data_IF_133752782781
#
_entry.id   IF_133752782781
#
_cell.length_a   1.000
_cell.length_b   1.000
_cell.length_c   1.000
_cell.angle_alpha   90.00
_cell.angle_beta   90.00
_cell.angle_gamma   90.00
#
_symmetry.space_group_name_H-M   'P 1'
#
loop_
_entity.id
_entity.type
_entity.pdbx_description
1 polymer ?
#
# COMPACT_ATOMS: atom_id res chain seq x y z
N UNK A 1 -6.61 -57.18 -11.68
CA UNK A 1 -6.34 -57.40 -10.09
C UNK A 1 -5.80 -55.78 -9.52
N UNK A 2 -6.75 -54.68 -9.21
CA UNK A 2 -6.95 -53.59 -9.17
C UNK A 2 -6.97 -53.19 -7.61
N UNK A 3 -5.64 -52.78 -6.87
CA UNK A 3 -5.59 -52.43 -5.59
C UNK A 3 -6.04 -51.12 -5.07
N UNK A 4 -6.92 -50.80 -5.09
CA UNK A 4 -7.21 -49.44 -4.67
C UNK A 4 -7.20 -49.19 -3.19
N UNK A 5 -6.00 -47.67 -3.21
CA UNK A 5 -5.37 -47.17 -1.73
C UNK A 5 -6.59 -46.35 -1.35
N UNK A 6 -7.20 -46.31 0.40
CA UNK A 6 -8.42 -45.44 0.34
C UNK A 6 -7.23 -44.78 1.63
N UNK A 7 -7.66 -43.34 1.29
CA UNK A 7 -6.95 -42.24 2.45
C UNK A 7 -8.42 -42.00 2.73
N UNK A 8 -8.26 -42.15 4.22
CA UNK A 8 -9.35 -41.55 5.17
C UNK A 8 -9.13 -40.03 5.84
N UNK A 9 -10.49 -39.31 5.31
CA UNK A 9 -10.24 -38.18 5.65
C UNK A 9 -11.34 -37.77 7.03
N UNK A 10 -10.82 -37.42 8.49
CA UNK A 10 -11.35 -37.60 9.48
C UNK A 10 -12.48 -36.21 9.51
N UNK A 11 -13.63 -36.49 9.26
CA UNK A 11 -14.93 -35.56 9.46
C UNK A 11 -14.81 -34.96 11.04
N UNK A 12 -14.77 -34.07 11.61
CA UNK A 12 -15.22 -33.49 12.80
C UNK A 12 -16.66 -32.73 12.56
N UNK A 13 -17.45 -33.88 12.92
CA UNK A 13 -18.71 -33.46 13.71
C UNK A 13 -19.01 -32.63 14.33
N UNK A 14 -19.66 -31.49 13.47
CA UNK A 14 -20.47 -30.03 14.08
C UNK A 14 -21.90 -29.90 13.75
N UNK A 15 -22.85 -30.95 14.38
CA UNK A 15 -24.14 -30.62 13.78
C UNK A 15 -25.03 -29.52 14.18
N UNK A 16 -25.26 -28.81 13.55
CA UNK A 16 -27.01 -28.03 13.63
C UNK A 16 -27.26 -27.42 12.80
N UNK A 17 -28.49 -28.09 12.01
CA UNK A 17 -29.01 -28.07 10.84
C UNK A 17 -30.50 -27.10 11.04
N UNK A 18 -30.40 -25.92 10.27
CA UNK A 18 -31.94 -25.14 10.04
C UNK A 18 -31.70 -24.93 8.85
N UNK A 19 -32.49 -25.08 7.86
CA UNK A 19 -33.17 -24.90 6.88
C UNK A 19 -33.93 -23.63 6.55
N UNK A 20 -33.34 -22.53 6.39
CA UNK A 20 -33.82 -21.16 5.84
C UNK A 20 -33.70 -21.14 4.27
N UNK A 21 -34.95 -21.46 3.77
CA UNK A 21 -35.08 -21.09 2.08
C UNK A 21 -34.85 -19.29 2.03
N UNK A 22 -33.69 -18.98 1.67
CA UNK A 22 -33.69 -17.87 1.19
C UNK A 22 -31.72 -17.06 0.67
N UNK A 23 -32.35 -17.15 -0.99
CA UNK A 23 -30.89 -16.67 -1.71
C UNK A 23 -29.93 -16.40 -0.87
N UNK A 24 -29.21 -16.33 -0.61
CA UNK A 24 -27.77 -16.00 -0.05
C UNK A 24 -27.01 -15.16 -1.06
N UNK A 25 -27.11 -13.98 -1.14
CA UNK A 25 -26.64 -13.32 -1.23
C UNK A 25 -24.98 -13.42 -0.83
N UNK A 26 -24.50 -14.24 -1.63
CA UNK A 26 -22.79 -14.51 -0.86
C UNK A 26 -21.89 -12.94 -1.17
N UNK A 27 -23.07 -12.13 0.26
CA UNK A 27 -21.85 -10.86 0.42
C UNK A 27 -20.43 -11.25 0.60
N UNK A 28 -20.09 -10.85 -0.55
CA UNK A 28 -18.14 -10.36 -0.51
C UNK A 28 -18.01 -9.65 0.91
N UNK A 29 -17.75 -10.00 1.93
CA UNK A 29 -17.73 -8.81 3.19
C UNK A 29 -16.51 -8.24 2.82
N UNK A 30 -16.70 -6.97 2.37
CA UNK A 30 -16.28 -6.03 1.67
C UNK A 30 -15.21 -5.61 3.09
N UNK A 31 -14.22 -5.83 2.85
CA UNK A 31 -12.77 -5.53 4.41
C UNK A 31 -13.23 -4.09 3.96
N UNK A 32 -13.76 -3.63 5.25
CA UNK A 32 -13.53 -2.28 5.42
C UNK A 32 -12.04 -1.65 5.56
N UNK A 33 -12.00 -0.32 4.62
CA UNK A 33 -10.96 0.25 4.46
C UNK A 33 -11.06 0.78 5.22
N UNK A 34 -9.43 0.38 6.37
CA UNK A 34 -9.05 1.05 7.01
C UNK A 34 -9.23 2.61 7.01
N UNK A 35 -9.43 3.36 7.69
CA UNK A 35 -9.58 4.93 7.42
C UNK A 35 -8.10 5.22 7.70
N UNK A 36 -7.53 5.69 7.53
CA UNK A 36 -6.38 6.35 7.70
C UNK A 36 -6.21 7.34 8.88
N UNK A 37 -4.90 6.84 9.81
CA UNK A 37 -4.85 8.35 10.75
C UNK A 37 -4.10 9.65 10.12
N UNK A 38 -5.41 10.27 10.37
CA UNK A 38 -4.67 11.53 9.75
C UNK A 38 -3.80 12.64 10.47
N UNK A 39 -2.56 13.00 9.98
CA UNK A 39 -1.31 13.54 10.44
C UNK A 39 -1.33 14.61 11.03
N UNK A 40 -1.11 15.50 11.49
CA UNK A 40 -0.64 16.41 12.01
C UNK A 40 0.72 17.42 11.34
N UNK A 41 0.47 18.04 10.40
CA UNK A 41 1.37 18.61 9.35
C UNK A 41 1.11 19.96 9.20
N UNK A 42 0.77 20.97 10.06
CA UNK A 42 -0.21 21.81 9.24
C UNK A 42 0.69 22.97 8.19
N UNK A 43 1.71 22.81 8.39
CA UNK A 43 2.27 23.93 7.41
C UNK A 43 2.72 22.97 5.75
N UNK A 44 2.72 21.59 5.63
CA UNK A 44 2.58 20.99 4.36
C UNK A 44 1.50 20.79 3.66
N UNK A 45 1.36 21.11 2.67
CA UNK A 45 0.21 20.44 1.31
C UNK A 45 0.36 18.91 1.68
N UNK A 46 1.01 18.43 2.05
CA UNK A 46 0.43 16.88 1.93
C UNK A 46 1.89 16.24 2.74
N UNK A 47 1.69 15.27 3.48
CA UNK A 47 2.55 14.47 4.36
C UNK A 47 2.13 12.87 4.13
N UNK A 48 2.75 12.08 4.15
CA UNK A 48 2.48 10.72 4.95
C UNK A 48 3.52 10.04 5.69
N UNK A 49 3.31 8.94 6.57
CA UNK A 49 4.30 7.91 6.97
C UNK A 49 3.88 6.83 6.44
N UNK A 50 4.60 5.85 5.26
CA UNK A 50 4.26 5.04 4.71
C UNK A 50 5.40 3.43 5.59
N UNK A 51 4.49 2.48 5.50
CA UNK A 51 4.93 1.46 5.97
C UNK A 51 5.80 0.43 4.57
N UNK A 52 6.47 -0.66 5.33
CA UNK A 52 7.20 -1.09 3.88
C UNK A 52 6.05 -1.58 3.33
N UNK A 53 5.29 -2.21 3.15
CA UNK A 53 4.43 -3.03 2.40
C UNK A 53 3.65 -2.46 1.59
N UNK A 54 4.15 -0.81 1.56
CA UNK A 54 3.48 0.53 0.97
C UNK A 54 1.50 0.73 1.85
N UNK A 55 1.55 0.12 3.03
CA UNK A 55 0.33 0.85 3.45
C UNK A 55 1.06 2.49 4.23
N UNK A 56 -0.45 2.95 4.23
CA UNK A 56 -0.02 3.92 5.50
C UNK A 56 -0.27 4.06 6.28
N UNK A 57 0.46 4.45 7.38
CA UNK A 57 0.28 4.95 8.79
C UNK A 57 -0.46 5.99 9.50
N UNK A 58 -0.02 7.26 8.88
CA UNK A 58 -0.45 8.46 8.68
C UNK A 58 -1.02 9.12 7.42
N UNK A 59 -1.62 9.81 7.38
CA UNK A 59 -1.33 11.02 6.23
C UNK A 59 -1.82 12.28 6.31
N UNK A 60 -1.57 13.38 6.03
CA UNK A 60 -2.43 14.92 5.42
C UNK A 60 -1.97 14.55 4.00
N UNK A 61 -3.55 14.96 3.00
CA UNK A 61 -3.08 14.98 1.75
C UNK A 61 -2.59 14.29 0.76
N UNK A 62 -2.37 12.89 1.10
CA UNK A 62 -2.30 11.96 0.74
C UNK A 62 -3.18 10.59 0.51
N UNK A 63 -3.89 10.57 -0.67
CA UNK A 63 -5.19 9.80 -0.67
C UNK A 63 -5.14 7.94 -0.97
N UNK A 64 -3.74 7.62 -1.56
CA UNK A 64 -3.56 6.47 -1.21
C UNK A 64 -2.29 6.00 -1.82
N UNK A 65 -1.32 5.16 -1.22
CA UNK A 65 -0.06 5.01 -1.03
C UNK A 65 -0.42 2.88 -2.21
N UNK A 66 0.33 3.03 -3.56
CA UNK A 66 0.23 1.75 -3.81
C UNK A 66 1.85 1.23 -4.42
N UNK A 67 2.50 0.11 -3.95
CA UNK A 67 3.13 -0.46 -4.28
C UNK A 67 3.26 -1.58 -5.17
N UNK A 68 3.51 -1.28 -6.54
CA UNK A 68 3.27 -1.80 -8.13
C UNK A 68 4.58 -2.89 -8.20
N UNK A 69 6.09 -2.46 -7.54
CA UNK A 69 7.11 -3.67 -7.35
C UNK A 69 8.19 -3.06 -5.87
N UNK A 70 8.85 -4.65 -6.33
CA UNK A 70 9.68 -4.36 -4.18
C UNK A 70 10.34 -2.73 -4.83
N UNK A 71 10.33 -2.11 -3.56
CA UNK A 71 11.42 -0.85 -3.54
C UNK A 71 10.18 -0.07 -4.15
N UNK A 72 9.04 -0.08 -4.92
CA UNK A 72 8.78 1.41 -5.88
C UNK A 72 7.09 1.42 -4.87
N UNK A 73 6.86 2.63 -4.67
CA UNK A 73 5.85 3.26 -4.19
C UNK A 73 4.96 4.42 -4.92
N UNK A 74 4.54 4.32 -5.38
CA UNK A 74 3.11 5.49 -6.26
C UNK A 74 2.33 6.01 -4.98
N UNK A 75 2.55 7.15 -4.51
CA UNK A 75 2.43 8.01 -3.46
C UNK A 75 1.28 9.26 -4.66
N UNK A 76 -0.31 8.90 -3.71
CA UNK A 76 -0.85 9.83 -4.59
C UNK A 76 -1.75 10.90 -4.04
N UNK A 77 -1.44 12.20 -4.31
CA UNK A 77 -1.98 13.28 -3.62
C UNK A 77 -3.65 13.24 -3.86
N UNK A 78 -4.03 13.69 -2.73
CA UNK A 78 -5.35 14.01 -2.48
C UNK A 78 -6.29 15.06 -3.28
N UNK A 79 -5.21 15.90 -3.72
CA UNK A 79 -5.52 17.49 -4.49
C UNK A 79 -4.86 16.75 -5.63
N UNK A 80 -5.85 16.48 -6.78
CA UNK A 80 -5.90 16.90 -8.66
C UNK A 80 -4.88 17.61 -9.03
N UNK A 81 -5.12 18.79 -8.74
CA UNK A 81 -4.41 20.07 -9.65
C UNK A 81 -3.00 20.24 -9.35
N UNK A 82 -2.68 19.83 -7.97
CA UNK A 82 -1.29 19.61 -7.70
C UNK A 82 -0.68 18.65 -8.96
N UNK A 83 0.69 19.79 -9.10
CA UNK A 83 1.48 19.01 -10.55
C UNK A 83 2.68 18.47 -10.10
N UNK A 84 3.00 17.07 -9.42
CA UNK A 84 4.88 16.88 -9.51
C UNK A 84 5.78 17.67 -9.72
N UNK A 85 5.76 17.78 -11.34
CA UNK A 85 6.19 18.86 -11.40
C UNK A 85 6.47 19.94 -10.97
N UNK A 86 6.26 20.64 -10.36
CA UNK A 86 6.36 21.95 -9.47
C UNK A 86 6.57 22.24 -8.16
N UNK A 87 6.46 20.45 -7.46
CA UNK A 87 6.52 20.16 -5.90
C UNK A 87 8.00 20.34 -5.57
N UNK A 88 8.50 20.17 -4.66
CA UNK A 88 9.56 19.97 -4.45
C UNK A 88 9.62 18.97 -2.83
N UNK A 89 8.89 17.64 -3.18
CA UNK A 89 8.96 16.64 -2.29
C UNK A 89 10.21 16.19 -1.23
N UNK A 90 10.14 15.86 0.20
CA UNK A 90 11.30 15.46 0.96
C UNK A 90 10.58 14.17 0.95
N UNK A 91 11.85 13.27 1.32
CA UNK A 91 11.32 12.22 1.91
C UNK A 91 12.18 11.21 1.93
N UNK A 92 12.53 10.59 3.52
CA UNK A 92 13.23 9.92 4.49
C UNK A 92 12.85 8.79 5.09
N UNK A 93 13.96 7.90 5.12
CA UNK A 93 13.38 6.60 5.38
C UNK A 93 13.64 6.31 7.00
N UNK A 94 12.69 5.51 7.31
CA UNK A 94 12.37 4.99 8.60
C UNK A 94 13.19 4.59 9.07
N UNK A 95 14.01 4.53 10.34
CA UNK A 95 15.09 3.61 10.94
C UNK A 95 15.83 2.84 10.85
N UNK A 96 16.43 2.92 9.96
CA UNK A 96 17.28 1.66 8.38
C UNK A 96 19.19 2.12 8.77
N UNK A 97 19.34 0.82 8.44
CA UNK A 97 21.04 0.73 8.21
C UNK A 97 21.54 2.15 7.33
N UNK A 98 22.65 2.08 7.56
CA UNK A 98 23.32 3.81 6.62
C UNK A 98 22.95 3.32 5.00
N UNK A 99 23.28 2.14 4.65
CA UNK A 99 23.48 1.16 3.37
C UNK A 99 22.00 1.64 2.28
N UNK A 100 21.06 2.21 3.13
CA UNK A 100 19.64 1.92 2.70
C UNK A 100 19.58 3.87 1.56
N UNK A 101 19.17 4.20 0.72
CA UNK A 101 19.34 5.34 0.11
C UNK A 101 17.60 5.38 -0.14
N UNK A 102 17.31 6.63 -0.68
CA UNK A 102 15.52 6.85 -0.94
C UNK A 102 15.47 7.63 -1.98
N UNK A 103 14.78 7.72 -3.29
CA UNK A 103 14.79 8.41 -4.31
C UNK A 103 13.39 8.66 -4.37
N UNK A 104 12.90 10.29 -4.78
CA UNK A 104 11.93 10.82 -5.46
C UNK A 104 11.83 11.07 -6.48
N UNK A 105 10.92 10.34 -7.77
CA UNK A 105 11.22 11.25 -8.44
C UNK A 105 10.06 12.93 -8.90
N UNK A 106 10.74 13.49 -9.27
CA UNK A 106 10.37 14.70 -9.85
C UNK A 106 9.43 15.17 -10.72
N UNK A 107 9.28 13.76 -11.95
CA UNK A 107 8.38 13.74 -12.95
C UNK A 107 7.23 12.44 -12.89
N UNK A 108 6.17 12.39 -13.65
CA UNK A 108 5.21 11.69 -13.73
C UNK A 108 6.14 10.04 -13.58
N UNK A 109 6.18 9.03 -13.47
CA UNK A 109 6.80 8.13 -14.01
C UNK A 109 5.86 6.99 -14.34
N UNK A 110 6.29 5.92 -15.62
CA UNK A 110 4.83 5.29 -16.24
C UNK A 110 4.59 4.00 -14.99
N UNK A 111 5.57 3.58 -14.64
CA UNK A 111 5.20 2.65 -13.60
C UNK A 111 3.71 2.81 -12.23
N UNK A 112 4.15 4.30 -12.48
CA UNK A 112 2.44 5.27 -12.25
C UNK A 112 1.64 5.48 -12.70
N UNK A 113 1.25 5.44 -14.16
CA UNK A 113 1.06 5.27 -15.36
C UNK A 113 0.77 6.80 -15.64
N UNK A 114 1.86 7.47 -15.25
CA UNK A 114 2.04 8.71 -16.12
C UNK A 114 1.22 10.16 -15.21
N UNK A 115 0.88 9.49 -14.09
CA UNK A 115 0.15 10.66 -13.18
C UNK A 115 0.93 11.93 -12.85
N UNK A 116 0.39 12.88 -12.89
CA UNK A 116 0.62 14.13 -12.43
C UNK A 116 0.70 14.53 -11.14
N UNK A 117 -0.32 14.03 -10.24
CA UNK A 117 -0.61 13.91 -8.83
C UNK A 117 0.13 12.71 -7.89
N UNK A 118 0.99 11.73 -8.75
CA UNK A 118 1.37 11.12 -7.81
C UNK A 118 3.30 10.76 -7.78
N UNK A 119 3.98 10.81 -6.80
CA UNK A 119 5.06 10.51 -7.01
C UNK A 119 5.63 9.25 -7.16
N UNK A 120 6.38 9.09 -7.62
CA UNK A 120 7.32 7.68 -7.67
C UNK A 120 8.30 7.63 -6.55
N UNK A 121 8.15 7.13 -5.55
CA UNK A 121 9.22 7.24 -4.42
C UNK A 121 10.18 5.40 -4.55
N UNK A 122 11.14 5.35 -4.64
CA UNK A 122 12.68 4.47 -4.97
C UNK A 122 13.11 4.33 -3.56
N UNK A 123 13.02 2.86 -3.05
CA UNK A 123 13.91 2.76 -1.65
C UNK A 123 14.53 1.38 -2.26
N UNK A 124 15.76 1.19 -1.51
CA UNK A 124 16.30 -0.31 -1.63
C UNK A 124 18.26 0.33 -1.08
N UNK A 125 19.00 -0.24 -1.22
CA UNK A 125 20.64 -0.19 -1.16
C UNK A 125 21.27 -0.37 -2.64
N UNK A 126 22.73 0.37 -2.38
CA UNK A 126 23.47 0.52 -3.94
C UNK A 126 22.73 -1.27 -4.84
N UNK A 127 22.54 -0.89 -6.21
CA UNK A 127 22.01 -1.65 -7.37
C UNK A 127 21.04 -2.66 -6.71
N UNK A 128 20.22 -2.98 -5.98
CA UNK A 128 18.98 -3.47 -5.66
C UNK A 128 17.86 -2.38 -4.64
N UNK A 129 16.66 -3.20 -5.38
CA UNK A 129 15.25 -2.43 -4.67
C UNK A 129 15.01 -3.14 -3.59
N UNK A 130 14.47 -2.71 -2.73
CA UNK A 130 13.94 -3.02 -0.95
C UNK A 130 12.85 -2.50 -0.76
N UNK A 131 11.67 -2.94 -0.01
CA UNK A 131 10.95 -2.37 0.45
C UNK A 131 11.69 -2.09 1.95
N UNK A 132 11.20 -0.57 1.85
CA UNK A 132 11.65 0.40 3.19
C UNK A 132 10.51 1.08 3.51
N UNK A 133 10.23 1.06 4.91
CA UNK A 133 9.37 2.48 5.29
C UNK A 133 9.57 3.69 5.50
N UNK A 134 8.87 4.73 4.88
CA UNK A 134 9.66 5.86 4.81
C UNK A 134 8.43 6.91 5.05
N UNK A 135 8.53 8.69 5.50
CA UNK A 135 8.02 9.25 5.72
C UNK A 135 8.54 10.55 4.24
N UNK A 136 7.12 11.38 3.89
CA UNK A 136 7.23 12.22 2.98
C UNK A 136 6.15 13.13 3.20
N UNK A 137 7.36 14.40 3.16
CA UNK A 137 6.41 15.89 3.29
C UNK A 137 6.92 16.65 2.06
N UNK A 138 5.97 17.35 1.69
CA UNK A 138 5.36 18.06 0.37
C UNK A 138 5.15 19.76 1.52
N UNK A 139 6.20 20.64 0.85
CA UNK A 139 5.98 21.62 1.47
C UNK A 139 4.37 22.23 0.64
#
# INVERSE_FOLDING_TARGET
>A
MLKNKKIRVAVWAGAAVSLVVGAAWTGVAGAAIQAVTKATAPYAQAAAVVNSDGSINRAKGIVAVTKPAVGKYCVELEDKELDVTRLVPSATLQYTSFEYGIRVSMWPDPVCGTRKDTFLVITGMPNKWEDRAFSIVVP
#
